data_IF_682685175789
#
_entry.id   IF_682685175789
#
_cell.length_a   1.000
_cell.length_b   1.000
_cell.length_c   1.000
_cell.angle_alpha   90.00
_cell.angle_beta   90.00
_cell.angle_gamma   90.00
#
_symmetry.space_group_name_H-M   'P 1'
#
loop_
_entity.id
_entity.type
_entity.pdbx_description
1 polymer ?
#
# COMPACT_ATOMS: atom_id res chain seq x y z
N UNK A 1 4.28 -1.53 -1.69
CA UNK A 1 2.40 -1.78 -1.08
C UNK A 1 2.35 -3.65 -0.89
N UNK A 2 1.36 -4.07 -0.13
CA UNK A 2 1.14 -5.42 -0.69
C UNK A 2 -0.66 -5.00 -1.66
N UNK A 3 0.06 -5.76 -2.67
CA UNK A 3 -1.36 -5.75 -3.70
C UNK A 3 -2.31 -6.84 -3.32
N UNK A 4 -2.33 -7.80 -2.22
CA UNK A 4 -3.41 -8.52 -2.23
C UNK A 4 -4.85 -8.35 -2.49
N UNK A 5 -5.14 -6.89 -2.25
CA UNK A 5 -6.39 -6.56 -2.05
C UNK A 5 -6.73 -6.31 -3.75
N UNK A 6 -6.06 -6.19 -4.57
CA UNK A 6 -6.17 -6.14 -6.23
C UNK A 6 -6.95 -7.54 -6.67
N UNK A 7 -6.52 -8.77 -5.79
CA UNK A 7 -6.93 -9.76 -6.63
C UNK A 7 -8.13 -9.73 -7.27
N UNK A 8 -8.78 -9.76 -7.12
CA UNK A 8 -11.11 -9.87 -7.11
C UNK A 8 -10.69 -8.73 -8.70
N UNK A 9 -9.81 -7.85 -8.84
CA UNK A 9 -9.71 -7.30 -10.32
C UNK A 9 -9.24 -8.11 -11.24
N UNK A 10 -8.49 -9.46 -11.19
CA UNK A 10 -7.52 -10.40 -11.99
C UNK A 10 -8.52 -11.61 -12.39
N UNK A 11 -9.40 -11.82 -11.08
CA UNK A 11 -10.19 -13.40 -11.59
C UNK A 11 -11.50 -12.90 -12.63
N UNK A 12 -11.41 -11.89 -13.09
CA UNK A 12 -12.52 -11.45 -14.47
C UNK A 12 -11.68 -10.82 -15.44
N UNK A 13 -12.15 -11.06 -16.87
CA UNK A 13 -11.96 -10.19 -17.82
C UNK A 13 -12.13 -9.11 -18.27
N UNK A 14 -11.81 -7.98 -18.46
CA UNK A 14 -11.78 -6.69 -18.92
C UNK A 14 -12.71 -7.04 -20.24
N UNK A 15 -13.13 -5.67 -20.42
CA UNK A 15 -12.51 -4.09 -20.49
C UNK A 15 -13.34 -4.00 -18.73
N UNK A 16 -12.06 -3.02 -18.38
CA UNK A 16 -12.53 -2.28 -16.75
C UNK A 16 -12.67 -0.86 -17.34
N UNK A 17 -13.65 -0.61 -16.45
CA UNK A 17 -13.37 0.87 -16.41
C UNK A 17 -13.06 1.34 -14.62
N UNK A 18 -12.22 2.33 -14.65
CA UNK A 18 -10.91 2.66 -13.58
C UNK A 18 -11.23 4.08 -13.38
N UNK A 19 -11.66 4.56 -12.43
CA UNK A 19 -12.23 5.75 -11.99
C UNK A 19 -11.30 6.41 -10.95
N UNK A 20 -10.87 7.64 -10.81
CA UNK A 20 -10.12 8.62 -9.29
C UNK A 20 -10.52 9.53 -9.28
N UNK A 21 -10.90 9.87 -7.84
CA UNK A 21 -11.61 11.03 -7.83
C UNK A 21 -11.15 11.75 -5.87
N UNK A 22 -10.99 12.82 -5.90
CA UNK A 22 -10.53 13.77 -4.64
C UNK A 22 -11.89 13.70 -3.94
N UNK A 23 -11.59 13.80 -2.69
CA UNK A 23 -12.48 13.99 -1.59
C UNK A 23 -13.48 15.56 -2.08
N UNK A 24 -14.58 15.25 -1.88
CA UNK A 24 -15.21 16.28 -1.84
C UNK A 24 -15.39 17.54 -0.72
N UNK A 25 -14.36 18.81 -1.40
CA UNK A 25 -14.02 19.72 -0.63
C UNK A 25 -15.49 20.83 0.03
N UNK A 26 -15.87 20.63 1.58
CA UNK A 26 -16.71 21.07 2.02
C UNK A 26 -16.82 22.49 2.18
N UNK A 27 -18.02 22.81 1.39
CA UNK A 27 -18.61 24.14 0.72
C UNK A 27 -20.16 23.99 0.77
N UNK A 28 -21.01 25.18 0.45
CA UNK A 28 -22.66 25.19 0.44
C UNK A 28 -22.88 24.26 -0.68
N UNK A 29 -22.11 24.10 -1.64
CA UNK A 29 -22.21 23.70 -3.06
C UNK A 29 -21.41 22.02 -3.06
N UNK A 30 -20.98 21.17 -2.19
CA UNK A 30 -20.06 20.45 -2.29
C UNK A 30 -21.50 18.91 -2.82
N UNK A 31 -22.64 18.95 -2.39
CA UNK A 31 -23.62 17.96 -2.91
C UNK A 31 -23.83 17.74 -4.81
N UNK A 32 -23.77 19.12 -5.53
CA UNK A 32 -23.75 19.94 -6.28
C UNK A 32 -22.54 19.80 -7.15
N UNK A 33 -21.52 19.71 -6.88
CA UNK A 33 -20.29 19.80 -7.56
C UNK A 33 -19.98 18.29 -7.58
N UNK A 34 -20.70 17.32 -6.66
CA UNK A 34 -20.09 15.92 -6.87
C UNK A 34 -21.25 15.25 -7.96
N UNK A 35 -21.84 16.08 -7.80
CA UNK A 35 -23.13 15.63 -8.51
C UNK A 35 -22.68 15.70 -10.26
N UNK A 36 -21.75 17.30 -10.37
CA UNK A 36 -21.47 17.33 -11.58
C UNK A 36 -19.96 16.43 -12.08
N UNK A 37 -19.13 15.93 -11.01
CA UNK A 37 -17.97 15.44 -11.30
C UNK A 37 -18.27 14.18 -11.45
N UNK A 38 -19.74 13.42 -10.92
CA UNK A 38 -20.62 12.18 -11.06
C UNK A 38 -20.69 11.76 -12.64
N UNK A 39 -21.34 13.10 -13.02
CA UNK A 39 -21.83 13.12 -14.55
C UNK A 39 -20.81 13.43 -15.57
N UNK A 40 -19.20 14.41 -14.87
CA UNK A 40 -18.49 14.37 -15.97
C UNK A 40 -17.34 12.96 -16.49
N UNK A 41 -17.65 11.91 -15.76
CA UNK A 41 -16.83 10.64 -15.32
C UNK A 41 -17.32 9.84 -16.03
N UNK A 42 -19.29 9.85 -16.23
CA UNK A 42 -20.02 8.78 -16.56
C UNK A 42 -20.14 9.43 -18.35
N UNK A 43 -19.45 10.61 -18.49
CA UNK A 43 -19.83 11.01 -19.42
C UNK A 43 -18.73 10.52 -20.89
N UNK A 44 -17.12 11.21 -20.05
CA UNK A 44 -16.18 10.25 -20.21
C UNK A 44 -15.85 8.94 -20.87
N UNK A 45 -15.94 8.30 -19.74
CA UNK A 45 -16.47 6.64 -20.10
C UNK A 45 -16.96 6.72 -21.36
N UNK A 46 -18.18 7.04 -21.55
CA UNK A 46 -19.08 6.46 -22.54
C UNK A 46 -18.08 7.08 -23.99
N UNK A 47 -17.20 8.12 -23.48
CA UNK A 47 -16.75 8.78 -24.92
C UNK A 47 -15.93 8.11 -24.98
N UNK A 48 -14.77 7.56 -24.13
CA UNK A 48 -14.29 6.36 -24.21
C UNK A 48 -14.60 4.61 -24.64
N UNK A 49 -16.26 4.81 -25.01
CA UNK A 49 -16.73 3.39 -25.72
C UNK A 49 -16.85 2.65 -24.32
N UNK A 50 -17.24 3.08 -23.03
CA UNK A 50 -17.58 2.16 -21.78
C UNK A 50 -18.94 1.65 -21.99
N UNK A 51 -19.67 0.59 -21.34
CA UNK A 51 -21.28 0.16 -21.44
C UNK A 51 -22.09 0.83 -20.61
N UNK A 52 -23.12 1.46 -21.11
CA UNK A 52 -24.31 2.19 -20.53
C UNK A 52 -24.26 1.61 -19.21
N UNK A 53 -24.32 0.43 -18.52
CA UNK A 53 -24.59 -0.15 -17.22
C UNK A 53 -23.54 0.47 -16.47
N UNK A 54 -22.15 -0.01 -16.98
CA UNK A 54 -21.29 -0.01 -15.92
C UNK A 54 -20.73 1.71 -15.75
N UNK A 55 -21.63 2.49 -16.61
CA UNK A 55 -21.32 4.20 -16.58
C UNK A 55 -22.49 4.67 -15.44
N UNK A 56 -23.57 3.64 -15.68
CA UNK A 56 -24.23 4.42 -14.31
C UNK A 56 -23.94 3.55 -12.77
N UNK A 57 -23.23 2.52 -12.62
CA UNK A 57 -22.92 1.74 -11.65
C UNK A 57 -22.04 2.78 -11.33
N UNK A 58 -21.37 3.42 -12.57
CA UNK A 58 -19.64 4.51 -11.79
C UNK A 58 -20.67 5.95 -10.87
N UNK A 59 -21.86 6.44 -12.08
CA UNK A 59 -22.25 7.56 -11.36
C UNK A 59 -23.22 7.41 -10.33
N UNK A 60 -23.40 6.41 -10.24
CA UNK A 60 -24.14 6.18 -8.74
C UNK A 60 -23.34 5.87 -7.40
N UNK A 61 -22.14 5.27 -7.60
CA UNK A 61 -21.19 5.41 -6.59
C UNK A 61 -20.54 6.34 -6.54
N UNK A 62 -19.78 7.13 -7.11
CA UNK A 62 -19.30 8.65 -7.19
C UNK A 62 -20.47 9.56 -6.32
N UNK A 63 -21.38 9.68 -7.01
CA UNK A 63 -22.58 10.37 -6.63
C UNK A 63 -22.96 10.00 -5.21
N UNK A 64 -22.76 9.26 -4.42
CA UNK A 64 -22.82 8.88 -3.29
C UNK A 64 -21.56 9.24 -2.26
N UNK A 65 -20.88 9.75 -2.73
CA UNK A 65 -19.85 10.28 -2.11
C UNK A 65 -20.52 11.35 -1.63
N UNK A 66 -21.02 12.10 -1.56
CA UNK A 66 -21.57 13.42 -1.11
C UNK A 66 -22.28 13.14 0.55
N UNK A 67 -22.27 11.59 0.66
CA UNK A 67 -22.60 11.10 2.35
C UNK A 67 -21.83 11.10 3.29
N UNK A 68 -20.43 10.74 2.24
CA UNK A 68 -19.06 10.12 2.76
C UNK A 68 -18.52 10.84 4.13
N UNK A 69 -18.50 10.75 5.14
CA UNK A 69 -17.94 11.52 6.34
C UNK A 69 -16.18 11.42 5.95
N UNK A 70 -15.64 10.62 5.49
CA UNK A 70 -14.40 10.74 5.19
C UNK A 70 -13.48 11.67 4.42
N UNK A 71 -12.58 12.36 4.67
CA UNK A 71 -12.11 12.87 4.01
C UNK A 71 -10.96 12.57 2.67
N UNK A 72 -10.97 11.11 2.40
CA UNK A 72 -10.21 10.92 1.71
C UNK A 72 -10.68 10.58 0.24
N UNK A 73 -9.43 10.12 -0.71
CA UNK A 73 -10.41 10.20 -2.33
C UNK A 73 -11.01 9.07 -2.54
N UNK A 74 -11.32 8.30 -3.32
CA UNK A 74 -11.71 6.93 -3.74
C UNK A 74 -11.17 6.41 -5.46
N UNK A 75 -11.09 5.31 -4.96
CA UNK A 75 -10.95 4.99 -6.42
C UNK A 75 -12.39 3.79 -7.07
N UNK A 76 -12.58 3.30 -7.89
CA UNK A 76 -13.32 2.69 -8.34
C UNK A 76 -13.20 2.07 -9.76
N UNK A 77 -13.34 0.85 -9.46
CA UNK A 77 -12.90 -0.52 -10.37
C UNK A 77 -14.34 -0.97 -11.21
N UNK A 78 -15.13 -1.01 -11.75
CA UNK A 78 -15.91 -1.53 -12.57
C UNK A 78 -16.31 -2.07 -13.49
N UNK A 79 -17.04 -3.26 -14.19
CA UNK A 79 -16.82 -3.71 -15.27
C UNK A 79 -18.76 -4.46 -15.32
N UNK A 80 -19.04 -4.49 -16.49
CA UNK A 80 -20.63 -5.47 -16.60
C UNK A 80 -21.85 -4.85 -15.88
N UNK A 81 -21.59 -3.22 -15.63
CA UNK A 81 -22.48 -2.63 -14.81
C UNK A 81 -22.30 -3.19 -12.93
N UNK A 82 -21.41 -2.91 -12.60
CA UNK A 82 -20.73 -3.62 -11.33
C UNK A 82 -19.77 -2.78 -10.87
N UNK A 83 -19.63 -2.23 -9.67
CA UNK A 83 -18.43 -1.59 -9.03
C UNK A 83 -17.70 -2.94 -8.25
N UNK A 84 -16.55 -3.69 -8.52
CA UNK A 84 -15.91 -4.68 -7.78
C UNK A 84 -14.97 -4.36 -6.60
N UNK A 85 -14.73 -3.46 -6.77
CA UNK A 85 -13.58 -2.70 -5.41
C UNK A 85 -13.31 -1.07 -5.71
N UNK A 86 -13.53 -0.50 -4.26
CA UNK A 86 -13.73 0.99 -4.76
C UNK A 86 -12.90 1.28 -3.40
N UNK A 87 -11.71 1.53 -3.12
CA UNK A 87 -10.18 1.50 -2.12
C UNK A 87 -9.81 3.10 -1.93
N UNK A 88 -9.96 3.14 -1.01
CA UNK A 88 -9.90 4.74 -0.21
C UNK A 88 -8.51 5.48 -0.45
N UNK A 89 -8.19 6.54 -0.84
CA UNK A 89 -7.13 7.48 -0.68
C UNK A 89 -6.48 8.00 0.34
N UNK A 90 -4.92 7.66 0.42
CA UNK A 90 -4.28 8.34 1.40
C UNK A 90 -4.24 10.18 0.74
N UNK A 91 -4.31 9.96 -0.47
CA UNK A 91 -3.85 11.55 -1.14
C UNK A 91 -4.79 11.87 -1.93
N UNK A 92 -5.52 12.69 -2.37
CA UNK A 92 -6.49 13.11 -3.55
C UNK A 92 -5.40 12.92 -4.94
N UNK A 93 -6.32 12.46 -5.84
CA UNK A 93 -5.68 12.72 -7.22
C UNK A 93 -5.95 14.52 -7.94
N UNK A 94 -4.68 14.94 -8.89
CA UNK A 94 -4.77 16.55 -9.17
C UNK A 94 -5.94 17.05 -9.37
N UNK A 95 -6.55 16.00 -10.35
CA UNK A 95 -7.88 16.10 -10.94
C UNK A 95 -8.64 14.35 -11.28
N UNK A 96 -9.98 14.60 -11.50
CA UNK A 96 -10.93 13.07 -11.31
C UNK A 96 -10.32 12.76 -12.55
N UNK A 97 -9.94 11.56 -12.62
CA UNK A 97 -9.89 10.72 -13.82
C UNK A 97 -10.24 9.46 -14.07
N UNK A 98 -10.79 9.19 -15.48
CA UNK A 98 -11.42 8.32 -15.87
C UNK A 98 -10.99 7.67 -17.05
N UNK A 99 -10.93 6.20 -17.22
CA UNK A 99 -10.46 5.30 -17.96
C UNK A 99 -11.21 4.03 -18.14
N UNK A 100 -10.93 4.14 -19.55
CA UNK A 100 -11.68 2.56 -20.20
C UNK A 100 -10.94 1.50 -20.84
N UNK A 101 -10.22 0.43 -20.45
CA UNK A 101 -9.53 -0.50 -20.72
C UNK A 101 -9.13 -1.52 -20.36
N UNK A 102 -8.17 -2.75 -21.39
CA UNK A 102 -8.63 -4.14 -21.45
C UNK A 102 -7.95 -4.61 -19.76
N UNK A 103 -7.09 -3.56 -18.87
CA UNK A 103 -7.13 -3.92 -18.01
C UNK A 103 -7.24 -2.50 -16.82
N UNK A 104 -7.42 -3.58 -15.67
CA UNK A 104 -8.19 -2.25 -14.41
C UNK A 104 -6.76 -1.46 -14.71
N UNK A 105 -6.87 0.08 -14.74
CA UNK A 105 -5.60 0.79 -14.05
C UNK A 105 -5.39 0.64 -12.62
N UNK A 106 -4.41 0.22 -12.36
CA UNK A 106 -4.32 0.28 -10.87
C UNK A 106 -2.89 1.05 -10.75
N UNK A 107 -1.88 1.20 -11.93
CA UNK A 107 -0.55 2.25 -11.50
C UNK A 107 -0.68 3.06 -10.18
N UNK A 108 -1.91 3.67 -10.67
CA UNK A 108 -2.15 5.01 -10.02
C UNK A 108 -2.27 4.79 -8.48
N UNK A 109 -2.92 3.88 -8.01
CA UNK A 109 -3.10 3.45 -6.35
C UNK A 109 -1.57 3.51 -5.91
N UNK A 110 -0.63 3.23 -6.56
CA UNK A 110 0.89 3.13 -5.86
C UNK A 110 1.56 4.24 -5.28
N UNK A 111 0.88 5.75 -5.42
CA UNK A 111 0.83 7.18 -5.14
C UNK A 111 -0.20 7.39 -4.29
N UNK A 112 -1.46 6.87 -4.97
CA UNK A 112 -2.64 7.62 -4.39
C UNK A 112 -3.19 7.02 -2.81
N UNK A 113 -3.40 5.84 -2.99
CA UNK A 113 -3.69 4.65 -1.59
C UNK A 113 -2.83 5.29 -1.02
N UNK A 114 -1.80 5.22 -0.58
CA UNK A 114 -0.74 4.90 0.07
C UNK A 114 -0.68 3.86 0.78
N UNK A 115 0.63 3.82 1.78
CA UNK A 115 0.94 2.94 2.62
C UNK A 115 0.09 3.54 4.23
N UNK A 116 -0.40 2.50 4.70
CA UNK A 116 -1.32 2.92 6.24
C UNK A 116 -0.68 1.85 7.33
N UNK A 117 0.76 2.31 7.74
CA UNK A 117 1.25 1.28 8.69
C UNK A 117 1.00 1.39 10.03
N UNK A 118 -0.02 0.31 10.26
CA UNK A 118 -0.37 0.14 12.04
C UNK A 118 0.72 0.86 12.66
N UNK A 119 0.68 1.68 13.67
CA UNK A 119 0.98 2.18 14.78
C UNK A 119 0.60 1.86 15.88
N UNK A 120 1.89 1.26 16.89
CA UNK A 120 1.87 1.14 18.35
C UNK A 120 2.37 2.06 18.57
N UNK A 121 1.71 3.17 19.71
CA UNK A 121 2.34 3.72 20.34
C UNK A 121 1.79 3.62 21.60
N UNK A 122 3.46 3.39 22.42
CA UNK A 122 4.19 3.78 23.78
C UNK A 122 4.22 4.63 24.74
N UNK A 123 3.34 4.84 25.46
CA UNK A 123 3.97 6.18 26.45
C UNK A 123 4.53 5.57 27.82
N UNK A 124 6.08 5.79 27.54
CA UNK A 124 6.47 5.27 28.73
C UNK A 124 6.80 6.18 29.91
N UNK A 125 6.73 6.23 30.89
CA UNK A 125 6.92 6.40 31.97
C UNK A 125 8.16 6.10 33.10
N UNK A 126 7.90 6.17 34.02
CA UNK A 126 9.10 5.68 35.59
C UNK A 126 8.16 4.64 35.89
N UNK A 127 6.85 4.88 35.73
CA UNK A 127 5.87 3.02 36.38
C UNK A 127 5.34 2.78 35.68
N UNK A 128 5.98 2.31 34.02
CA UNK A 128 5.51 1.52 33.39
C UNK A 128 5.29 1.89 31.56
N UNK A 129 4.27 1.85 31.16
CA UNK A 129 3.77 2.41 30.31
C UNK A 129 2.50 2.27 29.38
N UNK A 130 2.01 2.93 28.85
CA UNK A 130 0.50 2.77 28.28
C UNK A 130 0.92 2.70 26.83
N UNK A 131 0.24 1.63 26.11
CA UNK A 131 -0.16 1.34 24.95
C UNK A 131 -1.08 2.03 23.56
N UNK A 132 -1.10 2.21 22.69
CA UNK A 132 -2.35 2.58 21.90
C UNK A 132 -1.84 2.60 20.42
N UNK A 133 -3.14 1.84 19.94
CA UNK A 133 -3.52 1.65 18.12
C UNK A 133 -3.65 2.90 17.25
N UNK A 134 -3.07 2.81 16.62
CA UNK A 134 -3.33 3.99 15.51
C UNK A 134 -3.90 3.34 13.94
N UNK A 135 -4.70 3.62 13.38
CA UNK A 135 -4.81 2.91 11.85
C UNK A 135 -5.59 4.05 10.97
N UNK A 136 -5.88 4.11 10.01
CA UNK A 136 -6.52 4.59 8.99
C UNK A 136 -8.31 4.83 9.32
N UNK A 137 -8.66 3.87 9.99
CA UNK A 137 -9.68 3.74 10.56
C UNK A 137 -10.13 4.55 11.83
N UNK A 138 -9.35 5.10 12.60
CA UNK A 138 -8.84 6.38 13.84
C UNK A 138 -8.20 5.52 14.91
N UNK A 139 -8.30 6.48 16.22
CA UNK A 139 -7.66 5.75 17.04
C UNK A 139 -8.64 5.00 17.77
N UNK A 140 -8.13 3.39 18.01
CA UNK A 140 -8.82 2.59 18.75
C UNK A 140 -7.77 2.89 20.08
N UNK A 141 -8.97 3.12 21.80
CA UNK A 141 -7.50 3.67 22.45
C UNK A 141 -7.49 1.90 23.58
N UNK A 142 -6.06 1.65 24.17
CA UNK A 142 -6.14 0.40 24.03
C UNK A 142 -5.87 0.02 25.89
N UNK A 143 -5.65 0.85 26.71
CA UNK A 143 -6.59 0.43 27.42
C UNK A 143 -6.71 0.21 29.53
N UNK A 144 -6.92 0.03 30.09
CA UNK A 144 -7.24 -0.92 31.30
C UNK A 144 -6.79 -1.77 32.12
N UNK A 145 -5.38 -1.97 32.50
CA UNK A 145 -4.80 -4.03 33.41
C UNK A 145 -3.76 -3.03 34.59
N UNK A 146 -3.99 -4.73 35.25
CA UNK A 146 -2.58 -4.23 36.26
C UNK A 146 -2.41 -5.52 36.98
N UNK A 147 -0.70 -6.12 37.53
CA UNK A 147 -0.16 -6.74 38.86
C UNK A 147 -0.17 -8.25 38.52
N UNK A 148 0.59 -9.09 38.22
CA UNK A 148 0.63 -10.06 38.36
C UNK A 148 -0.26 -11.81 38.53
N UNK A 149 -0.63 -11.68 37.18
CA UNK A 149 -0.97 -13.57 37.01
C UNK A 149 -0.72 -13.45 35.46
N UNK A 150 0.12 -14.46 34.42
CA UNK A 150 -0.18 -15.18 33.39
C UNK A 150 -1.31 -16.37 34.24
N UNK A 151 -2.21 -17.24 33.15
CA UNK A 151 -1.48 -17.13 31.66
C UNK A 151 -2.86 -16.79 30.54
N UNK A 152 -2.78 -17.25 29.32
CA UNK A 152 -3.68 -18.09 28.13
C UNK A 152 -5.08 -17.48 28.18
N UNK A 153 -5.45 -17.03 26.93
CA UNK A 153 -5.93 -17.75 26.19
C UNK A 153 -6.53 -17.12 24.77
N UNK A 154 -6.60 -17.35 23.08
CA UNK A 154 -7.13 -16.67 21.93
C UNK A 154 -9.03 -16.95 22.21
N UNK A 155 -9.48 -15.75 21.88
CA UNK A 155 -10.54 -15.93 21.65
C UNK A 155 -11.00 -15.02 20.79
N UNK A 156 -11.39 -15.04 19.58
CA UNK A 156 -12.21 -14.27 18.09
C UNK A 156 -12.93 -13.71 18.71
N UNK A 157 -13.14 -12.21 17.69
CA UNK A 157 -14.00 -11.37 17.46
C UNK A 157 -14.51 -9.89 18.77
N UNK A 158 -13.50 -9.42 18.02
CA UNK A 158 -14.10 -7.89 18.21
C UNK A 158 -15.02 -7.05 19.77
N UNK A 159 -13.74 -7.08 20.56
CA UNK A 159 -13.84 -6.23 21.31
C UNK A 159 -12.42 -5.38 22.33
N UNK A 160 -11.73 -4.91 21.61
CA UNK A 160 -10.77 -4.40 22.57
C UNK A 160 -10.41 -2.87 23.33
N UNK A 161 -11.45 -2.64 23.79
CA UNK A 161 -11.56 -1.97 24.83
C UNK A 161 -10.92 -2.17 26.45
N UNK A 162 -9.75 -1.68 26.63
CA UNK A 162 -9.15 -1.36 28.28
C UNK A 162 -8.40 -2.54 28.60
N UNK A 163 -7.00 -2.87 28.23
CA UNK A 163 -5.79 -2.65 28.71
C UNK A 163 -4.54 -1.41 28.82
N UNK A 164 -4.62 -0.84 29.81
CA UNK A 164 -3.46 -0.15 30.24
C UNK A 164 -2.72 -0.35 31.77
N UNK A 165 -1.53 0.07 31.86
CA UNK A 165 -0.62 -0.48 32.92
C UNK A 165 -0.44 0.33 34.06
N UNK A 166 -0.46 0.42 35.72
CA UNK A 166 0.59 1.24 36.97
C UNK A 166 1.57 -0.01 37.79
N UNK A 167 2.77 0.06 36.77
CA UNK A 167 3.78 -0.48 37.82
C UNK A 167 4.11 -0.16 39.10
N UNK A 168 3.37 -0.11 39.95
CA UNK A 168 3.97 0.27 41.55
C UNK A 168 4.70 -1.03 41.67
N UNK A 169 6.09 -1.32 41.52
CA UNK A 169 6.56 -2.01 42.53
C UNK A 169 7.74 -1.28 43.34
N UNK A 170 8.31 -1.86 44.19
CA UNK A 170 9.66 -1.41 44.81
C UNK A 170 10.89 -1.93 44.15
N UNK A 171 10.83 -1.47 42.84
CA UNK A 171 11.75 -1.94 41.88
C UNK A 171 12.53 -1.11 41.39
N UNK A 172 14.15 -1.49 40.81
CA UNK A 172 14.88 -0.72 39.85
C UNK A 172 14.39 -0.63 38.41
N UNK A 173 14.57 1.19 38.42
CA UNK A 173 13.99 1.46 36.76
C UNK A 173 14.36 0.68 35.94
N UNK A 174 15.60 0.15 35.85
CA UNK A 174 16.20 -1.00 34.90
C UNK A 174 15.22 -2.23 34.49
N UNK A 175 14.12 -2.62 35.56
CA UNK A 175 13.44 -4.09 35.22
C UNK A 175 12.06 -4.01 34.73
N UNK A 176 11.76 -2.19 35.25
CA UNK A 176 10.36 -1.76 34.84
C UNK A 176 10.50 -1.45 33.05
N UNK A 177 12.15 -1.48 32.72
CA UNK A 177 12.23 -0.94 31.30
C UNK A 177 12.07 -2.39 30.59
N UNK A 178 12.91 -3.30 31.10
CA UNK A 178 12.30 -5.00 30.73
C UNK A 178 11.13 -5.67 29.93
N UNK A 179 10.23 -4.85 32.08
CA UNK A 179 8.80 -5.39 31.65
C UNK A 179 7.82 -4.83 30.45
N UNK A 180 8.53 -3.60 30.00
CA UNK A 180 7.86 -2.64 28.90
C UNK A 180 8.41 -3.29 27.97
N UNK A 181 9.79 -3.60 27.69
CA UNK A 181 9.99 -3.89 26.15
C UNK A 181 9.56 -5.29 25.99
N UNK A 182 9.61 -6.08 27.15
CA UNK A 182 8.67 -7.83 26.20
C UNK A 182 7.22 -7.07 26.13
N UNK A 183 6.76 -6.37 26.80
CA UNK A 183 5.05 -6.44 26.64
C UNK A 183 5.07 -5.89 25.19
N UNK A 184 5.67 -4.49 24.87
CA UNK A 184 5.97 -3.98 23.91
C UNK A 184 5.87 -5.19 22.35
N UNK A 185 6.28 -6.03 22.90
CA UNK A 185 7.19 -6.85 21.54
C UNK A 185 5.40 -8.48 21.56
N UNK A 186 5.14 -8.51 22.46
CA UNK A 186 4.06 -9.34 22.63
C UNK A 186 2.75 -8.40 22.12
N UNK A 187 2.57 -7.23 22.19
CA UNK A 187 1.43 -6.39 21.59
C UNK A 187 2.06 -6.35 20.07
N UNK A 188 3.13 -6.15 19.28
CA UNK A 188 3.50 -6.15 17.95
C UNK A 188 3.44 -7.43 17.52
N UNK A 189 3.60 -8.45 18.00
CA UNK A 189 3.01 -9.69 17.44
C UNK A 189 1.76 -9.70 17.14
N UNK A 190 0.91 -9.37 18.33
CA UNK A 190 -0.70 -9.73 18.10
C UNK A 190 -1.07 -9.03 17.54
N UNK A 191 -0.53 -7.86 17.24
CA UNK A 191 -1.16 -6.55 16.37
C UNK A 191 -0.81 -6.43 15.09
N UNK A 192 0.67 -7.11 14.71
CA UNK A 192 1.31 -6.74 13.58
C UNK A 192 1.24 -5.48 13.19
N UNK A 193 1.53 -4.68 14.22
CA UNK A 193 2.25 -3.22 13.85
C UNK A 193 3.31 -2.98 12.81
N UNK A 194 3.40 -2.38 12.54
CA UNK A 194 4.37 -1.96 11.37
C UNK A 194 5.08 -1.28 11.69
N UNK A 195 4.72 0.23 12.51
CA UNK A 195 5.60 1.35 13.41
C UNK A 195 5.60 0.87 14.87
N UNK A 196 6.35 1.37 15.75
CA UNK A 196 6.37 1.30 17.13
C UNK A 196 6.82 2.54 17.75
N UNK A 197 5.76 3.72 18.22
CA UNK A 197 6.18 4.88 18.66
C UNK A 197 6.43 5.06 20.11
N UNK A 198 7.59 5.05 20.51
CA UNK A 198 8.58 5.32 21.56
C UNK A 198 7.98 6.78 22.00
N UNK A 199 7.10 7.02 23.01
CA UNK A 199 6.67 8.44 23.92
C UNK A 199 6.96 8.58 25.19
N UNK A 200 8.07 9.48 25.88
CA UNK A 200 8.35 9.68 26.67
C UNK A 200 9.44 10.36 27.09
N UNK A 201 10.07 10.39 28.31
CA UNK A 201 11.49 11.23 28.51
C UNK A 201 12.65 9.95 28.29
N UNK A 202 13.97 11.51 27.64
CA UNK A 202 14.91 10.60 27.01
C UNK A 202 15.26 9.22 26.91
N UNK A 203 15.79 9.29 28.64
CA UNK A 203 16.12 8.16 29.45
C UNK A 203 15.62 6.87 29.37
N UNK A 204 13.82 7.49 29.42
CA UNK A 204 12.74 6.52 29.70
C UNK A 204 12.58 5.80 28.59
N UNK A 205 12.98 6.31 27.78
CA UNK A 205 12.88 5.59 25.97
C UNK A 205 13.73 4.64 25.49
N UNK A 206 15.26 5.38 26.31
CA UNK A 206 16.39 4.64 25.70
C UNK A 206 16.37 3.48 26.08
N UNK A 207 16.21 3.49 27.82
CA UNK A 207 16.01 2.28 28.64
C UNK A 207 15.18 1.50 28.44
N UNK A 208 13.78 1.28 28.06
CA UNK A 208 12.97 0.49 26.96
C UNK A 208 13.62 -0.17 25.22
N UNK A 209 13.96 0.73 24.84
CA UNK A 209 14.88 0.74 23.30
C UNK A 209 16.02 -0.03 23.24
N UNK A 210 16.82 -0.28 24.37
CA UNK A 210 18.06 -1.47 25.10
C UNK A 210 17.87 -2.44 24.81
N UNK A 211 16.21 -2.68 25.63
CA UNK A 211 15.77 -4.21 26.23
C UNK A 211 15.10 -4.50 24.53
N UNK A 212 14.67 -3.91 23.95
CA UNK A 212 13.81 -4.58 22.71
C UNK A 212 14.57 -5.52 21.76
N UNK A 213 13.85 -6.85 21.44
CA UNK A 213 14.51 -7.42 20.37
C UNK A 213 15.40 -6.59 19.53
N UNK A 214 16.09 -7.13 19.08
CA UNK A 214 17.01 -6.71 17.56
C UNK A 214 16.00 -5.97 16.62
N UNK A 215 15.19 -7.34 16.03
CA UNK A 215 14.21 -7.75 15.19
C UNK A 215 13.30 -6.42 15.25
N UNK A 216 12.86 -5.48 16.31
CA UNK A 216 11.77 -4.45 16.29
C UNK A 216 12.39 -3.47 16.05
N UNK A 217 14.19 -3.21 16.22
CA UNK A 217 14.70 -1.48 16.64
C UNK A 217 14.50 -1.07 15.28
N UNK A 218 14.40 -1.42 13.85
CA UNK A 218 14.32 -0.87 12.75
C UNK A 218 12.85 -0.43 12.39
N UNK A 219 11.37 -0.49 13.18
CA UNK A 219 10.32 -0.59 13.42
C UNK A 219 9.85 0.56 14.65
N UNK A 220 11.01 1.13 15.67
CA UNK A 220 11.02 2.07 16.33
C UNK A 220 11.38 3.65 15.88
N UNK A 221 10.32 4.14 15.93
CA UNK A 221 10.14 5.82 15.90
C UNK A 221 10.32 6.35 17.56
N UNK A 222 11.22 7.27 18.27
CA UNK A 222 11.04 8.07 19.46
C UNK A 222 10.82 9.56 19.41
N UNK A 223 9.45 9.72 19.92
CA UNK A 223 8.96 10.95 19.93
C UNK A 223 8.80 11.33 21.10
N UNK A 224 8.49 12.83 21.29
CA UNK A 224 8.42 13.65 22.44
C UNK A 224 7.28 13.75 22.63
N UNK A 225 7.06 13.50 24.54
CA UNK A 225 5.95 13.84 24.69
C UNK A 225 4.80 15.37 24.27
N UNK A 226 4.15 15.10 23.69
CA UNK A 226 2.47 15.91 22.94
C UNK A 226 1.68 16.73 24.19
N UNK A 227 1.17 17.72 24.10
CA UNK A 227 0.49 18.92 25.38
C UNK A 227 -0.45 17.75 25.97
N UNK A 228 -0.77 17.13 27.18
CA UNK A 228 -1.17 16.86 27.67
C UNK A 228 -0.83 15.27 27.78
N UNK A 229 0.29 15.26 27.66
CA UNK A 229 0.98 13.77 27.82
C UNK A 229 0.34 12.51 26.52
N UNK A 230 -0.29 12.83 25.58
CA UNK A 230 -0.65 12.63 24.39
C UNK A 230 0.44 12.58 23.32
N UNK A 231 0.54 12.03 22.03
CA UNK A 231 1.10 12.32 21.21
C UNK A 231 -0.19 13.09 20.21
N UNK A 232 0.26 14.43 19.29
CA UNK A 232 -1.12 14.86 18.51
C UNK A 232 -1.46 13.42 17.06
N UNK A 233 -2.16 13.66 16.55
CA UNK A 233 -2.24 12.92 15.79
C UNK A 233 -1.42 13.07 14.47
N UNK A 234 -1.28 14.79 13.96
CA UNK A 234 0.07 15.55 13.34
C UNK A 234 1.40 14.80 13.39
N UNK A 235 1.65 14.33 14.47
CA UNK A 235 3.02 14.11 14.83
C UNK A 235 2.88 12.07 14.57
N UNK A 236 1.99 11.60 14.67
CA UNK A 236 1.52 10.29 14.42
C UNK A 236 1.85 10.07 12.95
N UNK A 237 1.02 11.11 12.17
CA UNK A 237 0.64 10.90 10.68
C UNK A 237 1.70 11.17 10.11
N UNK A 238 2.95 12.36 10.85
CA UNK A 238 4.39 12.53 9.91
C UNK A 238 5.18 11.13 10.58
N UNK A 239 5.15 10.88 11.55
CA UNK A 239 5.95 9.48 11.85
C UNK A 239 5.51 8.27 11.06
N UNK A 240 4.31 8.00 10.81
CA UNK A 240 4.00 7.17 9.94
C UNK A 240 4.50 7.78 8.33
N UNK A 241 4.58 8.73 7.88
CA UNK A 241 5.07 9.04 6.64
C UNK A 241 6.23 8.83 6.52
N UNK A 242 6.99 9.34 7.74
CA UNK A 242 8.25 9.12 7.38
C UNK A 242 8.94 7.45 7.38
N UNK A 243 7.89 6.89 8.02
CA UNK A 243 8.30 5.62 8.04
C UNK A 243 8.15 4.74 7.11
N UNK A 244 6.94 5.02 6.00
CA UNK A 244 7.12 4.31 4.87
C UNK A 244 7.63 5.21 3.54
N UNK A 245 8.08 6.29 3.89
CA UNK A 245 9.42 6.81 3.15
C UNK A 245 11.03 5.80 3.60
N UNK A 246 10.93 6.25 4.42
CA UNK A 246 12.29 4.80 4.98
C UNK A 246 12.18 3.36 4.39
N UNK A 247 10.83 2.92 3.98
CA UNK A 247 10.79 1.85 4.04
C UNK A 247 11.06 1.62 2.40
N UNK A 248 10.65 2.90 1.73
CA UNK A 248 10.18 2.83 0.40
C UNK A 248 12.04 3.35 -0.23
N UNK A 249 12.84 4.11 0.52
CA UNK A 249 14.11 4.06 0.38
C UNK A 249 14.69 3.06 0.66
N UNK A 250 14.86 2.33 1.66
CA UNK A 250 15.75 0.73 1.65
C UNK A 250 15.42 -0.10 0.87
N UNK A 251 13.85 -0.01 0.31
CA UNK A 251 13.83 -1.15 -1.20
C UNK A 251 14.26 -0.66 -2.37
N UNK A 252 14.54 0.48 -2.54
CA UNK A 252 15.03 1.35 -3.38
C UNK A 252 16.81 0.80 -3.52
N UNK A 253 17.27 1.18 -2.14
CA UNK A 253 18.82 0.77 -2.24
C UNK A 253 18.81 -0.48 -2.46
N UNK A 254 18.01 -1.35 -1.72
CA UNK A 254 17.90 -3.04 -2.53
C UNK A 254 17.99 -3.66 -3.70
N UNK A 255 17.56 -2.83 -4.57
CA UNK A 255 17.02 -2.73 -5.89
C UNK A 255 18.77 -2.11 -6.48
N UNK A 256 18.91 -1.14 -5.99
CA UNK A 256 20.17 -0.51 -6.80
C UNK A 256 21.50 -1.39 -6.27
N UNK A 257 21.81 -2.23 -5.22
CA UNK A 257 22.89 -2.78 -5.01
C UNK A 257 22.76 -4.55 -6.26
N UNK A 258 21.09 -4.64 -6.10
CA UNK A 258 20.99 -5.77 -7.38
C UNK A 258 20.87 -5.72 -8.52
N UNK A 259 21.02 -4.25 -8.89
CA UNK A 259 21.45 -3.98 -10.78
C UNK A 259 22.93 -4.44 -11.05
N UNK A 260 23.48 -4.43 -9.88
CA UNK A 260 25.18 -4.75 -9.97
C UNK A 260 25.12 -6.69 -10.38
N UNK A 261 26.39 -6.85 -11.53
CA UNK A 261 26.54 -8.65 -11.07
C UNK A 261 27.04 -8.73 -9.36
N UNK A 262 26.26 -10.00 -9.27
CA UNK A 262 27.00 -10.71 -8.10
C UNK A 262 28.44 -10.98 -7.95
N UNK A 263 28.55 -11.78 -7.21
CA UNK A 263 30.17 -12.56 -7.54
C UNK A 263 30.21 -13.66 -8.79
N UNK A 264 28.76 -14.06 -9.16
CA UNK A 264 28.87 -15.29 -9.73
C UNK A 264 28.74 -14.52 -11.80
N UNK A 265 27.89 -13.28 -11.48
CA UNK A 265 27.93 -12.20 -12.63
C UNK A 265 26.89 -12.10 -13.04
N UNK A 266 25.87 -12.88 -12.43
CA UNK A 266 24.26 -12.82 -12.28
C UNK A 266 23.67 -11.38 -11.99
N UNK A 267 22.68 -10.87 -12.25
CA UNK A 267 21.86 -9.71 -11.83
C UNK A 267 21.05 -9.74 -11.22
N UNK A 268 20.80 -9.51 -10.11
CA UNK A 268 19.34 -9.94 -8.98
C UNK A 268 18.32 -8.86 -9.43
N UNK A 269 18.59 -7.62 -10.42
CA UNK A 269 17.65 -6.56 -10.84
C UNK A 269 17.02 -6.58 -11.74
N UNK A 270 16.20 -6.02 -12.75
CA UNK A 270 16.14 -5.42 -14.00
C UNK A 270 15.44 -4.70 -14.58
N UNK A 271 15.53 -3.93 -15.09
CA UNK A 271 14.98 -2.38 -16.00
C UNK A 271 14.44 -2.75 -17.67
N UNK A 272 14.66 -2.98 -18.66
CA UNK A 272 14.44 -3.20 -20.04
C UNK A 272 13.22 -3.85 -19.41
N UNK A 273 12.00 -2.90 -20.06
CA UNK A 273 10.26 -3.65 -20.57
C UNK A 273 10.78 -5.27 -20.91
N UNK A 274 11.90 -5.76 -21.74
CA UNK A 274 11.46 -7.02 -22.06
C UNK A 274 12.52 -8.08 -21.21
N UNK A 275 13.25 -7.81 -20.93
CA UNK A 275 13.51 -8.31 -19.22
C UNK A 275 12.44 -8.70 -18.41
N UNK A 276 12.08 -7.20 -18.13
CA UNK A 276 10.76 -7.67 -17.26
C UNK A 276 9.34 -8.36 -17.95
N UNK A 277 9.06 -8.31 -19.01
CA UNK A 277 8.09 -8.97 -19.40
C UNK A 277 8.58 -10.92 -19.31
N UNK A 278 10.17 -10.88 -19.53
CA UNK A 278 10.34 -12.34 -19.20
C UNK A 278 10.36 -12.83 -17.77
N UNK A 279 10.68 -12.19 -16.66
CA UNK A 279 10.80 -12.55 -15.40
C UNK A 279 9.44 -12.09 -14.72
N UNK A 280 8.69 -11.50 -15.72
CA UNK A 280 6.80 -11.53 -15.15
C UNK A 280 6.29 -13.24 -15.19
N UNK A 281 6.46 -13.56 -16.70
CA UNK A 281 6.12 -14.86 -17.32
C UNK A 281 6.94 -15.93 -16.62
N UNK A 282 8.07 -15.98 -15.87
CA UNK A 282 8.75 -16.92 -15.67
C UNK A 282 8.22 -16.44 -13.88
N UNK A 283 7.87 -15.91 -13.48
CA UNK A 283 6.88 -15.53 -12.07
C UNK A 283 8.72 -15.28 -11.04
N UNK A 284 9.50 -14.62 -11.71
CA UNK A 284 10.76 -14.07 -11.04
C UNK A 284 10.67 -12.97 -10.43
N UNK A 285 9.41 -12.27 -10.47
CA UNK A 285 9.64 -10.88 -9.90
C UNK A 285 9.70 -11.23 -8.28
N UNK A 286 10.25 -10.84 -7.45
CA UNK A 286 10.10 -10.57 -6.32
C UNK A 286 9.21 -9.71 -6.03
N UNK A 287 10.04 -8.29 -6.08
CA UNK A 287 9.41 -7.09 -5.72
C UNK A 287 8.99 -6.17 -7.13
N UNK A 288 8.26 -5.25 -7.51
CA UNK A 288 8.06 -4.30 -8.78
C UNK A 288 8.14 -2.84 -8.20
N UNK A 289 8.81 -2.34 -9.20
CA UNK A 289 9.34 -0.63 -8.70
C UNK A 289 8.84 -0.12 -9.64
N UNK A 290 7.67 0.81 -9.42
CA UNK A 290 7.13 1.23 -10.70
C UNK A 290 6.95 3.38 -10.43
N UNK A 291 7.11 3.98 -11.36
CA UNK A 291 7.73 5.25 -11.53
C UNK A 291 6.20 5.65 -12.39
N UNK A 292 4.84 5.79 -11.55
CA UNK A 292 3.92 6.42 -12.77
C UNK A 292 3.89 6.99 -13.91
N UNK A 293 4.71 8.20 -13.60
CA UNK A 293 5.21 8.92 -15.10
C UNK A 293 6.25 8.86 -15.62
N UNK A 294 7.06 7.38 -15.79
CA UNK A 294 8.12 7.18 -16.54
C UNK A 294 7.78 7.00 -17.49
N UNK A 295 8.92 6.82 -18.65
CA UNK A 295 8.64 7.28 -20.08
C UNK A 295 8.18 5.60 -20.94
N UNK A 296 8.87 4.25 -19.75
CA UNK A 296 8.22 3.17 -20.43
C UNK A 296 7.18 2.79 -19.54
N UNK A 297 6.66 3.26 -18.91
CA UNK A 297 4.73 2.51 -18.10
C UNK A 297 4.14 3.20 -18.71
N UNK A 298 4.30 3.95 -20.11
CA UNK A 298 3.25 3.99 -20.63
C UNK A 298 2.91 3.28 -22.40
N UNK A 299 4.38 2.52 -21.97
CA UNK A 299 4.49 1.64 -23.60
C UNK A 299 3.59 0.55 -23.34
N UNK A 300 3.30 0.46 -24.86
CA UNK A 300 2.16 -0.69 -25.00
C UNK A 300 2.82 -1.79 -25.19
N UNK A 301 2.24 -2.84 -24.17
CA UNK A 301 2.68 -4.35 -24.12
C UNK A 301 1.43 -5.08 -25.08
N UNK A 302 2.16 -6.29 -25.24
CA UNK A 302 0.22 -7.45 -25.61
C UNK A 302 -0.05 -8.23 -24.36
N UNK A 303 -1.35 -7.90 -24.06
CA UNK A 303 -1.84 -8.95 -23.01
C UNK A 303 -2.85 -9.96 -23.74
N UNK A 304 -2.84 -11.44 -23.16
CA UNK A 304 -3.47 -12.73 -23.31
C UNK A 304 -5.07 -12.42 -21.95
N UNK A 305 -5.78 -13.27 -21.85
CA UNK A 305 -6.40 -13.22 -20.79
C UNK A 305 -5.54 -14.31 -19.41
N UNK A 306 -4.90 -15.23 -19.67
CA UNK A 306 -3.97 -15.61 -18.25
C UNK A 306 -2.63 -14.63 -17.89
N UNK A 307 -2.96 -14.11 -17.02
CA UNK A 307 -1.46 -13.52 -16.26
C UNK A 307 -0.26 -13.49 -16.75
N UNK A 308 0.12 -14.88 -17.06
CA UNK A 308 1.43 -15.56 -18.22
C UNK A 308 1.61 -14.56 -19.42
N UNK A 309 0.40 -14.38 -20.13
CA UNK A 309 0.36 -14.56 -21.35
C UNK A 309 1.01 -13.06 -21.42
N UNK A 310 2.08 -12.41 -21.24
CA UNK A 310 2.54 -11.03 -21.82
C UNK A 310 3.82 -11.37 -22.46
N UNK A 311 3.60 -10.08 -23.04
CA UNK A 311 4.80 -10.01 -24.92
C UNK A 311 4.87 -8.35 -24.83
N UNK A 312 6.30 -8.44 -25.51
CA UNK A 312 6.89 -6.83 -26.40
C UNK A 312 6.00 -6.84 -27.43
N UNK A 313 5.60 -8.16 -28.24
CA UNK A 313 5.20 -8.23 -29.70
C UNK A 313 4.34 -8.74 -29.42
N UNK A 314 3.25 -8.66 -30.31
CA UNK A 314 2.03 -9.67 -30.33
C UNK A 314 1.98 -10.95 -30.71
N UNK A 315 3.43 -11.11 -32.31
CA UNK A 315 3.66 -12.16 -32.85
C UNK A 315 4.15 -13.30 -31.53
N UNK A 316 5.03 -13.00 -30.82
CA UNK A 316 5.43 -13.06 -28.95
C UNK A 316 4.22 -14.44 -28.47
N UNK A 317 3.16 -13.46 -28.57
CA UNK A 317 2.38 -13.87 -27.12
C UNK A 317 1.43 -14.51 -28.12
N UNK A 318 1.35 -14.69 -29.41
CA UNK A 318 1.02 -15.81 -30.57
C UNK A 318 1.56 -17.29 -30.68
N UNK A 319 2.91 -17.16 -30.48
CA UNK A 319 3.65 -18.05 -30.16
C UNK A 319 3.70 -18.75 -28.63
N UNK A 320 2.93 -18.25 -27.80
CA UNK A 320 3.07 -18.69 -26.14
C UNK A 320 1.21 -19.11 -26.41
N UNK A 321 0.43 -18.34 -27.27
CA UNK A 321 -0.95 -19.44 -27.61
C UNK A 321 -0.54 -20.83 -28.15
N UNK A 322 0.21 -21.04 -28.89
CA UNK A 322 -0.23 -22.01 -29.61
C UNK A 322 -0.21 -23.33 -28.55
N UNK A 323 -1.20 -23.89 -29.22
CA UNK A 323 -1.79 -25.25 -28.44
C UNK A 323 -2.25 -24.89 -26.93
N UNK A 324 -2.68 -23.99 -26.25
CA UNK A 324 -4.03 -23.20 -25.66
C UNK A 324 -5.09 -23.16 -26.18
N UNK A 325 -4.87 -22.35 -27.63
CA UNK A 325 -6.34 -21.72 -28.24
C UNK A 325 -6.43 -20.71 -28.30
N UNK A 326 -5.31 -19.80 -28.39
CA UNK A 326 -5.27 -18.28 -28.32
C UNK A 326 -5.63 -18.03 -29.54
N UNK A 327 -7.61 -17.56 -29.92
CA UNK A 327 -7.62 -16.84 -31.01
C UNK A 327 -7.30 -15.66 -31.09
N UNK A 328 -6.96 -14.73 -32.16
CA UNK A 328 -6.94 -13.65 -32.31
C UNK A 328 -7.98 -12.35 -31.78
N UNK A 329 -9.06 -12.67 -31.21
CA UNK A 329 -9.41 -12.24 -30.52
C UNK A 329 -9.60 -11.88 -28.89
N UNK A 330 -8.58 -12.81 -28.32
CA UNK A 330 -8.32 -12.50 -27.13
C UNK A 330 -7.10 -11.97 -26.77
N UNK A 331 -6.49 -11.06 -27.81
CA UNK A 331 -5.33 -10.67 -27.41
C UNK A 331 -5.41 -8.83 -27.30
N UNK A 332 -4.56 -8.15 -26.63
CA UNK A 332 -4.98 -6.63 -26.18
C UNK A 332 -3.67 -5.70 -25.81
N UNK A 333 -3.97 -5.04 -26.80
CA UNK A 333 -2.85 -3.96 -26.08
C UNK A 333 -3.36 -3.28 -24.94
N UNK A 334 -2.37 -3.07 -23.82
CA UNK A 334 -2.54 -2.59 -22.33
C UNK A 334 -1.37 -1.98 -21.97
N UNK A 335 -0.79 -0.94 -21.61
CA UNK A 335 0.02 -0.41 -20.78
C UNK A 335 0.98 -1.12 -20.10
N UNK A 336 2.14 -1.00 -20.14
CA UNK A 336 3.33 -1.80 -19.44
C UNK A 336 3.29 -1.88 -17.67
N UNK A 337 2.86 -0.55 -17.08
CA UNK A 337 2.34 -0.51 -15.79
C UNK A 337 1.32 -1.51 -15.28
N UNK A 338 0.23 -1.50 -16.17
CA UNK A 338 -1.08 -2.32 -15.46
C UNK A 338 -0.59 -3.50 -16.04
N UNK A 339 -0.03 -4.52 -17.05
CA UNK A 339 0.48 -5.52 -17.33
C UNK A 339 2.04 -6.33 -16.50
N UNK A 340 2.07 -5.15 -16.09
CA UNK A 340 3.48 -6.07 -15.00
C UNK A 340 2.66 -5.87 -13.75
N UNK A 341 1.29 -5.36 -13.09
CA UNK A 341 1.11 -4.99 -11.57
C UNK A 341 0.12 -6.09 -11.90
N UNK A 342 -0.52 -6.70 -13.15
CA UNK A 342 -1.73 -7.75 -12.90
C UNK A 342 -0.47 -9.08 -12.75
N UNK A 343 0.57 -9.12 -13.31
CA UNK A 343 1.92 -10.33 -13.32
C UNK A 343 1.90 -10.31 -11.70
N UNK A 344 3.01 -9.03 -10.74
CA UNK A 344 2.97 -8.59 -9.45
C UNK A 344 1.76 -9.04 -8.82
N UNK A 345 0.53 -8.84 -8.61
CA UNK A 345 -0.41 -9.23 -7.99
C UNK A 345 -0.84 -10.93 -7.82
N UNK A 346 -0.90 -11.42 -8.82
CA UNK A 346 -0.95 -12.66 -9.62
C UNK A 346 0.32 -13.68 -8.99
N UNK A 347 1.12 -13.43 -8.77
CA UNK A 347 2.46 -13.92 -8.61
C UNK A 347 2.46 -13.45 -6.72
N UNK A 348 2.01 -12.72 -6.00
CA UNK A 348 1.88 -12.22 -4.99
C UNK A 348 3.22 -11.10 -4.71
N UNK A 349 3.94 -10.84 -5.62
CA UNK A 349 5.19 -9.69 -5.90
C UNK A 349 4.50 -8.19 -5.10
N UNK A 350 4.80 -7.74 -3.98
CA UNK A 350 4.85 -6.57 -3.60
C UNK A 350 5.09 -4.95 -5.28
N UNK A 351 4.34 -4.25 -4.94
CA UNK A 351 5.03 -3.49 -5.96
C UNK A 351 5.20 -1.61 -4.48
N UNK A 352 6.28 -0.95 -5.49
CA UNK A 352 6.11 0.20 -4.17
C UNK A 352 6.61 1.44 -5.96
N UNK A 353 5.72 2.53 -5.19
CA UNK A 353 6.45 3.56 -6.22
C UNK A 353 7.33 4.38 -5.67
N UNK A 354 7.94 4.09 -6.78
CA UNK A 354 9.61 5.20 -6.20
C UNK A 354 9.50 6.84 -6.12
N UNK A 355 8.33 7.03 -6.48
CA UNK A 355 7.82 8.47 -6.53
C UNK A 355 8.00 9.25 -4.92
N UNK A 356 7.45 7.98 -4.16
CA UNK A 356 7.34 7.94 -2.75
C UNK A 356 8.78 8.03 -1.99
N UNK A 357 9.13 7.09 -2.58
CA UNK A 357 11.16 7.78 -1.58
C UNK A 357 11.27 9.14 -2.41
N UNK A 358 11.16 10.17 -1.24
CA UNK A 358 11.46 11.64 -1.37
C UNK A 358 12.54 11.70 -1.16
N UNK A 359 13.39 12.29 -2.86
CA UNK A 359 14.93 12.45 -2.72
C UNK A 359 15.41 11.51 -3.52
N UNK A 360 15.09 10.51 -4.44
CA UNK A 360 14.85 9.73 -5.51
C UNK A 360 16.21 10.40 -6.43
N UNK A 361 17.28 10.95 -6.68
CA UNK A 361 17.94 10.92 -7.80
C UNK A 361 17.81 10.38 -9.09
N UNK A 362 18.11 11.07 -10.52
CA UNK A 362 18.17 10.11 -11.46
C UNK A 362 19.04 9.01 -11.45
N UNK A 363 19.90 8.64 -10.81
CA UNK A 363 20.73 7.75 -10.58
C UNK A 363 19.95 6.61 -9.73
N UNK A 364 18.62 6.38 -8.47
CA UNK A 364 18.26 6.13 -7.85
C UNK A 364 17.07 5.17 -8.78
N UNK A 365 16.31 5.84 -9.36
CA UNK A 365 15.38 5.05 -10.48
C UNK A 365 15.58 4.56 -11.33
N UNK A 366 14.57 3.54 -11.62
CA UNK A 366 14.96 3.24 -13.14
C UNK A 366 14.63 3.53 -14.16
N UNK A 367 15.68 3.26 -15.29
CA UNK A 367 15.83 4.66 -16.84
C UNK A 367 14.44 4.62 -16.94
N UNK A 368 13.77 2.91 -17.29
CA UNK A 368 12.41 3.85 -17.99
C UNK A 368 11.17 3.54 -17.07
N UNK A 369 11.57 3.85 -15.63
CA UNK A 369 10.77 4.29 -14.80
C UNK A 369 9.86 2.76 -14.23
N UNK A 370 9.73 2.01 -14.89
CA UNK A 370 9.83 0.75 -14.43
C UNK A 370 10.93 -0.55 -14.14
N UNK A 371 11.16 -1.35 -13.09
CA UNK A 371 12.30 -2.26 -12.84
C UNK A 371 11.80 -3.50 -11.66
N UNK A 372 12.58 -4.02 -11.44
CA UNK A 372 12.23 -5.41 -10.72
C UNK A 372 13.11 -6.00 -9.80
N UNK A 373 12.89 -6.32 -8.59
CA UNK A 373 14.03 -7.72 -8.10
C UNK A 373 13.13 -8.56 -8.86
N UNK A 374 14.27 -9.72 -8.43
CA UNK A 374 14.52 -11.19 -9.01
C UNK A 374 14.46 -11.73 -7.22
N UNK A 375 13.00 -12.88 -7.30
CA UNK A 375 13.46 -14.25 -6.38
C UNK A 375 14.80 -15.04 -6.76
N UNK A 376 15.29 -15.04 -7.88
CA UNK A 376 16.17 -16.50 -8.47
C UNK A 376 17.05 -15.69 -9.95
N UNK A 377 18.09 -15.82 -10.21
CA UNK A 377 18.71 -15.69 -11.14
C UNK A 377 19.18 -16.70 -12.17
#
# INVERSE_FOLDING_TARGET
MDLAFLNPLYEHPGPWASVYVGPAVPSESTAHEQSLAAAAISRELAEQGADGATCRALHEAVDELRHAAEPHGRAFFARDGQVVLDPPLASPPPAPEAFWTPLPRTAPLLDLAGEDPVCLVAYVDRRGARFELRGALGSEDAGVVAGRQWPLHRTSTVDWSERHFQLRVENTWEDNAAEVAEALAVCQEETRADLLILVGEDRERHAVRDRLPQALLDRVVEAPHGPGSRLLDEDVARARAEHVRRRASDEVERFLAARGPDAEGRRGAVEDVADLVEAAREHRMDELLVRPAGPDTHRALWVGEDPDQLAVRRTELRTLGQGRGLDEEHTWSARADDALLRSAVTTNAPAISVTAATGATEREVPVGGLGALLRWT
#
